data_IF_044523347584
#
_entry.id   IF_044523347584
#
_cell.length_a   1.000
_cell.length_b   1.000
_cell.length_c   1.000
_cell.angle_alpha   90.00
_cell.angle_beta   90.00
_cell.angle_gamma   90.00
#
_symmetry.space_group_name_H-M   'P 1'
#
loop_
_entity.id
_entity.type
_entity.pdbx_description
1 polymer ?
#
# COMPACT_ATOMS: atom_id res chain seq x y z
N UNK A 1 27.22 8.74 -8.49
CA UNK A 1 26.31 9.60 -7.58
C UNK A 1 24.96 9.72 -8.24
N UNK A 2 24.14 10.33 -9.41
CA UNK A 2 23.46 10.09 -9.49
C UNK A 2 21.85 8.94 -9.05
N UNK A 3 22.32 7.69 -9.20
CA UNK A 3 21.41 6.63 -9.44
C UNK A 3 21.00 6.76 -7.63
N UNK A 4 21.91 6.92 -6.76
CA UNK A 4 22.40 7.01 -5.70
C UNK A 4 21.01 8.49 -4.83
N UNK A 5 21.41 9.50 -5.51
CA UNK A 5 20.37 10.35 -5.57
C UNK A 5 19.10 10.37 -5.63
N UNK A 6 18.89 9.53 -6.36
CA UNK A 6 17.37 9.04 -7.12
C UNK A 6 16.53 8.39 -6.28
N UNK A 7 17.76 7.02 -5.88
CA UNK A 7 17.43 6.25 -5.10
C UNK A 7 16.49 6.69 -3.55
N UNK A 8 17.08 7.54 -3.35
CA UNK A 8 16.58 8.75 -1.68
C UNK A 8 15.96 9.28 -1.75
N UNK A 9 15.67 9.67 -3.44
CA UNK A 9 14.13 10.74 -3.51
C UNK A 9 12.81 9.53 -3.86
N UNK A 10 13.06 8.49 -4.22
CA UNK A 10 11.87 7.79 -4.32
C UNK A 10 11.72 6.80 -2.86
N UNK A 11 13.01 6.96 -2.13
CA UNK A 11 12.42 6.31 -0.37
C UNK A 11 12.00 7.66 0.50
N UNK A 12 12.43 9.21 0.20
CA UNK A 12 11.52 10.12 0.55
C UNK A 12 10.29 9.98 0.10
N UNK A 13 9.81 9.88 -0.97
CA UNK A 13 8.09 9.82 -1.59
C UNK A 13 7.68 8.34 -0.89
N UNK A 14 7.81 7.48 -0.57
CA UNK A 14 7.50 6.13 0.17
C UNK A 14 7.39 6.42 1.48
N UNK A 15 8.46 7.07 2.04
CA UNK A 15 8.28 7.45 3.65
C UNK A 15 7.09 7.99 3.82
N UNK A 16 6.72 8.87 2.72
CA UNK A 16 5.45 9.90 3.13
C UNK A 16 4.02 9.33 2.70
N UNK A 17 4.38 8.32 1.65
CA UNK A 17 3.40 7.27 1.45
C UNK A 17 2.87 6.49 2.82
N UNK A 18 4.06 5.66 3.39
CA UNK A 18 4.05 4.89 4.58
C UNK A 18 2.94 5.92 5.70
N UNK A 19 3.33 7.38 5.78
CA UNK A 19 2.42 8.11 6.54
C UNK A 19 1.58 8.36 6.59
N UNK A 20 1.11 8.83 4.90
CA UNK A 20 -0.13 8.50 5.02
C UNK A 20 -1.67 7.71 4.53
N UNK A 21 -0.67 6.13 4.52
CA UNK A 21 -1.22 5.46 4.57
C UNK A 21 -1.66 4.49 5.94
N UNK A 22 -0.83 4.27 7.08
CA UNK A 22 -0.18 3.69 8.25
C UNK A 22 -0.88 4.95 9.15
N UNK A 23 -0.39 6.00 9.09
CA UNK A 23 -1.09 7.13 10.33
C UNK A 23 -2.61 7.88 10.25
N UNK A 24 -2.32 8.39 8.93
CA UNK A 24 -3.23 8.89 7.89
C UNK A 24 -5.00 7.90 7.88
N UNK A 25 -4.83 6.91 7.21
CA UNK A 25 -5.63 6.35 6.94
C UNK A 25 -5.97 5.05 7.74
N UNK A 26 -5.52 4.59 8.06
CA UNK A 26 -5.44 3.04 9.10
C UNK A 26 -5.62 3.74 10.64
N UNK A 27 -5.42 4.22 10.84
CA UNK A 27 -5.09 4.74 12.16
C UNK A 27 -6.84 5.79 12.20
N UNK A 28 -7.16 6.54 10.97
CA UNK A 28 -8.72 7.66 10.82
C UNK A 28 -9.68 5.99 10.41
N UNK A 29 -9.38 5.07 9.63
CA UNK A 29 -10.24 3.79 9.72
C UNK A 29 -10.44 3.06 11.19
N UNK A 30 -9.28 2.93 11.90
CA UNK A 30 -9.43 2.25 13.37
C UNK A 30 -10.09 2.84 14.14
N UNK A 31 -10.16 4.69 14.02
CA UNK A 31 -11.17 5.66 15.01
C UNK A 31 -12.33 5.83 14.00
N UNK A 32 -13.03 5.23 13.33
CA UNK A 32 -14.39 5.89 12.47
C UNK A 32 -15.63 6.48 13.60
N UNK A 33 -15.47 6.44 14.53
CA UNK A 33 -16.63 7.03 15.48
C UNK A 33 -15.85 8.59 15.86
N UNK A 34 -14.83 8.88 15.90
CA UNK A 34 -14.17 9.82 16.12
C UNK A 34 -14.45 11.09 15.20
N UNK A 35 -14.93 12.15 15.52
CA UNK A 35 -15.41 13.07 14.63
C UNK A 35 -14.38 13.73 13.55
N UNK A 36 -13.11 13.51 13.75
CA UNK A 36 -12.09 13.94 12.96
C UNK A 36 -11.37 12.96 11.49
N UNK A 37 -11.89 11.60 12.24
CA UNK A 37 -11.60 10.47 11.38
C UNK A 37 -12.04 10.65 10.02
N UNK A 38 -13.20 11.44 9.27
CA UNK A 38 -13.28 11.47 8.26
C UNK A 38 -12.44 12.19 7.44
N UNK A 39 -12.38 13.39 8.09
CA UNK A 39 -11.47 14.49 7.55
C UNK A 39 -10.10 13.79 7.13
N UNK A 40 -9.42 13.06 8.03
CA UNK A 40 -8.46 12.18 8.52
C UNK A 40 -7.82 11.29 7.46
N UNK A 41 -9.17 10.58 6.39
CA UNK A 41 -9.17 9.48 5.78
C UNK A 41 -9.07 9.97 4.23
N UNK A 42 -9.80 11.21 4.23
CA UNK A 42 -10.01 11.80 2.95
C UNK A 42 -8.35 12.64 2.88
N UNK A 43 -8.12 13.51 3.40
CA UNK A 43 -6.85 14.07 3.72
C UNK A 43 -5.69 12.95 2.92
N UNK A 44 -5.52 11.83 4.04
CA UNK A 44 -4.63 10.32 3.51
C UNK A 44 -4.82 10.02 2.18
N UNK A 45 -6.04 10.54 1.58
CA UNK A 45 -6.32 9.70 0.33
C UNK A 45 -5.73 10.40 -0.69
N UNK A 46 -6.22 11.90 -0.39
CA UNK A 46 -5.56 13.08 -1.16
C UNK A 46 -3.89 12.94 -1.75
N UNK A 47 -3.60 12.88 -0.36
CA UNK A 47 -2.05 13.17 -0.33
C UNK A 47 -1.69 11.87 -1.11
N UNK A 48 -2.19 10.61 -0.09
CA UNK A 48 -1.43 9.24 -1.19
C UNK A 48 -1.66 9.48 -2.86
N UNK A 49 -2.74 10.04 -3.24
CA UNK A 49 -2.86 10.08 -4.98
C UNK A 49 -2.31 10.62 -5.52
N UNK A 50 -1.83 12.42 -4.87
CA UNK A 50 -0.29 12.95 -5.31
C UNK A 50 0.67 12.09 -4.90
N UNK A 51 1.08 11.83 -4.11
CA UNK A 51 2.32 11.11 -3.98
C UNK A 51 2.38 9.64 -5.17
N UNK A 52 1.52 9.03 -5.65
CA UNK A 52 1.11 7.99 -6.97
C UNK A 52 1.40 8.74 -7.77
N UNK A 53 1.08 10.19 -7.95
CA UNK A 53 1.19 10.76 -9.49
C UNK A 53 2.52 10.82 -9.66
N UNK A 54 3.59 11.53 -8.32
CA UNK A 54 4.63 11.78 -8.39
C UNK A 54 5.19 10.21 -8.49
N UNK A 55 5.19 9.32 -8.19
CA UNK A 55 5.92 7.83 -8.70
C UNK A 55 5.97 7.10 -10.01
N UNK A 56 4.35 7.93 -10.64
CA UNK A 56 4.50 7.50 -11.97
C UNK A 56 5.14 8.38 -12.89
N UNK A 57 5.30 9.73 -12.46
CA UNK A 57 6.33 10.60 -13.49
C UNK A 57 7.62 10.07 -12.88
N UNK A 58 8.19 9.90 -11.85
CA UNK A 58 9.95 8.92 -11.46
C UNK A 58 9.96 8.07 -11.87
N UNK A 59 9.00 7.14 -12.11
CA UNK A 59 9.25 5.76 -13.14
C UNK A 59 9.55 5.57 -14.77
N UNK A 60 9.42 7.14 -15.27
CA UNK A 60 9.55 7.14 -16.77
C UNK A 60 9.17 6.22 -17.38
N UNK A 61 10.11 6.13 -18.53
CA UNK A 61 9.50 4.79 -19.79
C UNK A 61 10.11 3.46 -18.69
N UNK A 62 10.91 4.16 -17.75
CA UNK A 62 11.76 2.51 -17.11
C UNK A 62 10.90 2.02 -17.00
N UNK A 63 11.71 0.22 -16.56
CA UNK A 63 10.76 -0.74 -15.91
C UNK A 63 11.16 -0.55 -14.62
N UNK A 64 12.04 0.12 -14.09
CA UNK A 64 12.24 0.40 -12.90
C UNK A 64 12.74 1.94 -12.28
N UNK A 65 12.67 2.20 -10.71
CA UNK A 65 12.70 3.39 -11.03
C UNK A 65 14.49 4.01 -10.80
N UNK A 66 15.32 2.85 -10.58
CA UNK A 66 16.21 2.64 -10.75
C UNK A 66 17.31 2.76 -12.49
N UNK A 67 16.46 2.19 -13.16
CA UNK A 67 17.05 1.02 -14.97
C UNK A 67 16.87 0.08 -14.37
N UNK A 68 17.25 -0.53 -13.91
CA UNK A 68 17.05 -1.77 -12.46
C UNK A 68 17.03 -2.03 -11.43
N UNK A 69 15.97 -3.56 -11.10
CA UNK A 69 15.72 -3.38 -9.74
C UNK A 69 16.51 -2.71 -8.44
N UNK A 70 15.89 -2.50 -8.04
CA UNK A 70 16.82 -1.27 -6.66
C UNK A 70 16.14 -1.55 -5.33
N UNK A 71 16.69 -0.98 -4.30
CA UNK A 71 16.16 -0.81 -2.59
C UNK A 71 14.55 0.41 -3.10
N UNK A 72 14.60 1.03 -4.00
CA UNK A 72 13.64 1.99 -4.54
C UNK A 72 12.12 1.52 -4.93
N UNK A 73 12.56 0.31 -5.76
CA UNK A 73 11.54 -0.64 -6.22
C UNK A 73 10.61 -1.58 -5.18
N UNK A 74 11.85 -1.65 -4.31
CA UNK A 74 11.24 -2.82 -2.73
C UNK A 74 10.79 -1.98 -1.92
N UNK A 75 10.84 -0.61 -2.00
CA UNK A 75 10.27 0.48 -1.19
C UNK A 75 9.20 0.71 -1.42
N UNK A 76 9.05 0.84 -2.54
CA UNK A 76 7.64 1.20 -3.30
C UNK A 76 6.58 0.55 -3.22
N UNK A 77 7.10 -1.17 -3.30
CA UNK A 77 6.14 -2.13 -3.32
C UNK A 77 5.67 -2.35 -2.43
N UNK A 78 5.83 -1.99 -0.93
CA UNK A 78 5.29 -2.62 -0.29
C UNK A 78 3.94 -1.23 0.24
N UNK A 79 4.18 0.04 -0.44
CA UNK A 79 2.99 1.21 0.02
C UNK A 79 2.19 1.15 -1.49
N UNK A 80 2.35 1.30 -2.53
CA UNK A 80 1.66 1.35 -4.02
C UNK A 80 0.50 0.36 -3.67
N UNK A 81 0.46 -0.75 -3.43
CA UNK A 81 -0.78 -1.82 -3.38
C UNK A 81 -1.89 -1.06 -2.41
N UNK A 82 -1.51 -0.13 -1.78
CA UNK A 82 -2.66 0.08 -0.76
C UNK A 82 -3.56 1.06 -1.34
N UNK A 83 -3.36 1.65 -2.61
CA UNK A 83 -4.14 2.35 -3.21
C UNK A 83 -5.01 1.66 -3.59
N UNK A 84 -5.34 0.66 -3.49
CA UNK A 84 -6.47 -0.22 -3.90
C UNK A 84 -7.72 -0.55 -2.57
N UNK A 85 -6.80 -0.19 -1.52
CA UNK A 85 -7.31 -0.59 -0.26
C UNK A 85 -8.06 0.65 0.30
N UNK A 86 -7.34 1.53 0.39
CA UNK A 86 -7.28 3.38 0.05
C UNK A 86 -8.94 3.44 -1.30
N UNK A 87 -9.17 3.09 -2.02
CA UNK A 87 -10.12 2.98 -3.05
C UNK A 87 -9.75 3.68 -4.06
N UNK A 88 -8.32 4.31 -4.29
CA UNK A 88 -6.78 4.87 -5.12
C UNK A 88 -7.18 3.92 -6.30
N UNK A 89 -7.71 4.33 -7.63
CA UNK A 89 -7.87 3.87 -8.85
C UNK A 89 -6.17 4.47 -9.47
N UNK A 90 -5.63 3.24 -10.07
CA UNK A 90 -4.59 3.32 -10.74
C UNK A 90 -4.63 3.14 -12.51
N UNK A 91 -6.11 3.40 -12.70
CA UNK A 91 -6.01 3.84 -14.30
C UNK A 91 -5.62 4.73 -15.42
N UNK A 92 -5.23 5.74 -14.29
CA UNK A 92 -4.39 6.90 -14.39
C UNK A 92 -3.10 6.95 -14.38
N UNK A 93 -2.52 6.28 -14.13
CA UNK A 93 -0.55 5.40 -13.90
C UNK A 93 -0.69 4.34 -14.41
N UNK A 94 -0.60 4.49 -15.54
CA UNK A 94 -0.18 3.00 -16.52
C UNK A 94 0.90 2.66 -16.60
N UNK A 95 2.25 3.17 -16.21
CA UNK A 95 3.77 3.02 -15.71
C UNK A 95 3.56 2.18 -14.79
N UNK A 96 3.03 2.90 -13.07
CA UNK A 96 2.61 2.33 -12.14
C UNK A 96 2.17 1.39 -12.24
N UNK A 97 1.03 1.04 -12.57
CA UNK A 97 0.16 -0.49 -13.06
C UNK A 97 1.27 -1.46 -13.25
N UNK A 98 1.62 -1.12 -14.51
CA UNK A 98 2.95 -1.95 -14.98
C UNK A 98 3.92 -2.44 -14.44
N UNK A 99 4.28 -1.93 -13.94
CA UNK A 99 5.48 -1.41 -13.20
C UNK A 99 5.24 -2.43 -11.68
N UNK A 100 3.74 -2.05 -11.25
CA UNK A 100 3.38 -2.96 -10.05
C UNK A 100 3.01 -4.52 -10.35
N UNK A 101 2.43 -4.89 -11.32
CA UNK A 101 2.04 -6.24 -12.13
C UNK A 101 3.47 -6.96 -12.40
N UNK A 102 4.78 -6.14 -12.74
CA UNK A 102 6.01 -6.55 -12.42
C UNK A 102 6.29 -6.86 -11.53
N UNK A 103 6.34 -6.37 -10.63
CA UNK A 103 7.02 -6.35 -9.30
C UNK A 103 6.62 -7.53 -8.54
N UNK A 104 4.98 -7.67 -8.62
CA UNK A 104 4.76 -8.41 -7.96
C UNK A 104 4.50 -10.38 -8.61
N UNK A 105 4.91 -9.84 -10.18
CA UNK A 105 5.35 -11.53 -10.82
C UNK A 105 6.77 -11.80 -9.97
N UNK A 106 7.84 -11.23 -9.44
CA UNK A 106 9.07 -11.48 -8.96
C UNK A 106 8.65 -12.53 -7.78
N UNK A 107 9.01 -13.40 -7.54
CA UNK A 107 8.32 -14.54 -6.69
C UNK A 107 9.20 -14.30 -5.33
N UNK A 108 10.05 -13.49 -4.97
CA UNK A 108 10.26 -12.90 -3.44
C UNK A 108 9.24 -12.06 -3.10
N UNK A 109 9.12 -10.64 -3.77
CA UNK A 109 8.08 -10.40 -3.52
C UNK A 109 6.99 -11.24 -3.41
N UNK A 110 6.10 -11.91 -4.13
CA UNK A 110 5.00 -12.72 -3.94
C UNK A 110 5.31 -13.69 -2.74
N UNK A 111 6.28 -13.91 -2.28
CA UNK A 111 6.35 -14.83 -1.35
C UNK A 111 5.96 -13.72 0.40
N UNK A 112 6.86 -12.91 -0.20
CA UNK A 112 7.03 -11.83 1.45
C UNK A 112 5.86 -11.63 1.22
N UNK A 113 4.99 -10.99 0.37
CA UNK A 113 3.33 -10.70 0.48
C UNK A 113 2.31 -11.75 1.76
N UNK A 114 2.92 -12.67 1.05
CA UNK A 114 2.36 -14.25 1.50
C UNK A 114 2.27 -14.34 2.85
N UNK A 115 3.24 -14.16 3.27
CA UNK A 115 4.57 -14.34 5.00
C UNK A 115 3.57 -13.07 5.35
N UNK A 116 3.30 -11.95 4.97
CA UNK A 116 2.49 -10.83 5.64
C UNK A 116 1.06 -10.94 6.11
N UNK A 117 0.44 -11.53 4.87
CA UNK A 117 -0.67 -11.91 5.06
C UNK A 117 -0.71 -12.73 6.17
N UNK A 118 -0.11 -13.90 6.17
CA UNK A 118 0.28 -14.88 7.39
C UNK A 118 -0.11 -14.24 8.55
N UNK A 119 0.79 -13.63 8.95
CA UNK A 119 1.13 -12.89 10.20
C UNK A 119 0.79 -12.29 11.07
N UNK A 120 -0.21 -11.24 9.51
CA UNK A 120 -1.43 -10.58 10.11
C UNK A 120 -2.58 -11.34 10.54
N UNK A 121 -2.76 -12.13 10.01
CA UNK A 121 -3.87 -13.15 10.34
C UNK A 121 -3.49 -14.00 11.62
N UNK A 122 -2.43 -14.08 12.01
CA UNK A 122 -2.39 -14.45 13.36
C UNK A 122 -2.17 -13.31 14.40
N UNK A 123 -1.67 -12.03 13.95
CA UNK A 123 -1.77 -11.10 14.97
C UNK A 123 -3.06 -10.58 15.34
N UNK A 124 -4.04 -10.71 14.51
CA UNK A 124 -5.62 -10.30 14.42
C UNK A 124 -6.54 -11.08 14.65
N UNK A 125 -6.17 -12.45 14.85
CA UNK A 125 -6.83 -13.54 15.39
C UNK A 125 -8.06 -14.02 13.72
N UNK A 126 -7.10 -13.65 12.91
CA UNK A 126 -8.66 -13.81 11.20
C UNK A 126 -8.11 -14.73 10.80
N UNK A 127 -9.32 -15.63 10.80
CA UNK A 127 -9.41 -16.89 10.60
C UNK A 127 -9.06 -16.99 8.82
N UNK A 128 -8.85 -17.82 8.50
CA UNK A 128 -8.44 -18.40 6.92
C UNK A 128 -9.66 -18.14 5.81
N UNK A 129 -11.02 -18.13 6.77
CA UNK A 129 -11.86 -18.46 6.27
C UNK A 129 -12.70 -17.27 6.12
N UNK A 130 -11.82 -15.78 6.62
CA UNK A 130 -12.02 -14.65 6.28
C UNK A 130 -11.27 -14.02 4.89
N UNK A 131 -10.67 -15.30 3.94
CA UNK A 131 -9.71 -14.55 3.30
C UNK A 131 -11.15 -14.78 1.63
N UNK A 132 -12.00 -13.64 1.11
CA UNK A 132 -12.95 -13.86 0.36
C UNK A 132 -12.70 -14.81 -0.59
N UNK A 133 -13.47 -15.74 -1.52
CA UNK A 133 -13.10 -15.77 -2.89
C UNK A 133 -12.24 -14.71 -3.93
N UNK A 134 -12.19 -13.28 -3.66
CA UNK A 134 -12.10 -12.62 -4.41
C UNK A 134 -10.27 -11.88 -3.67
N UNK A 135 -10.17 -12.95 -3.17
CA UNK A 135 -8.47 -12.65 -2.47
C UNK A 135 -8.31 -11.22 -1.17
N UNK A 136 -10.04 -10.70 -0.75
CA UNK A 136 -9.48 -9.90 0.08
C UNK A 136 -9.90 -10.59 1.43
N UNK A 137 -9.18 -9.89 2.33
CA UNK A 137 -9.08 -10.11 3.71
C UNK A 137 -10.11 -9.18 4.21
N UNK A 138 -11.46 -9.95 4.62
CA UNK A 138 -12.11 -9.44 5.82
C UNK A 138 -11.66 -9.48 7.33
N UNK A 139 -11.12 -8.64 7.93
CA UNK A 139 -10.77 -8.85 9.47
C UNK A 139 -11.27 -7.76 10.69
N UNK A 140 -11.75 -8.33 11.56
CA UNK A 140 -12.46 -7.81 12.67
C UNK A 140 -11.28 -8.06 14.04
N UNK A 141 -10.98 -6.42 14.32
CA UNK A 141 -10.35 -6.30 15.47
C UNK A 141 -11.47 -7.26 16.96
N UNK A 142 -11.37 -8.10 17.17
CA UNK A 142 -11.91 -7.97 18.58
C UNK A 142 -11.53 -7.30 19.83
N UNK A 143 -10.60 -6.93 19.85
CA UNK A 143 -9.93 -5.76 20.82
C UNK A 143 -10.95 -4.75 20.68
N UNK A 144 -10.88 -3.99 19.75
CA UNK A 144 -11.46 -2.71 19.61
C UNK A 144 -13.45 -2.75 19.56
N UNK A 145 -13.89 -3.22 20.60
CA UNK A 145 -15.45 -3.30 20.87
C UNK A 145 -16.13 -3.80 19.52
N UNK A 146 -15.86 -4.45 18.48
CA UNK A 146 -16.04 -5.32 17.24
C UNK A 146 -16.21 -3.96 16.35
N UNK A 147 -15.65 -2.84 16.03
CA UNK A 147 -16.76 -1.56 15.31
C UNK A 147 -15.53 -1.60 14.34
N UNK A 148 -14.21 -2.02 13.76
CA UNK A 148 -13.12 -2.18 12.99
C UNK A 148 -13.19 -3.43 12.15
N UNK A 149 -13.81 -3.32 11.49
CA UNK A 149 -14.06 -3.79 9.80
C UNK A 149 -13.18 -3.41 8.72
N UNK A 150 -11.95 -4.24 8.26
CA UNK A 150 -10.94 -3.69 7.15
C UNK A 150 -11.21 -4.75 6.16
N UNK A 151 -10.59 -4.25 5.32
CA UNK A 151 -10.75 -5.09 4.03
C UNK A 151 -9.27 -4.87 3.53
N UNK A 152 -8.52 -6.13 3.47
CA UNK A 152 -7.07 -6.06 2.97
C UNK A 152 -7.35 -7.14 1.62
N UNK A 153 -7.29 -6.16 0.36
CA UNK A 153 -7.21 -7.15 -0.95
C UNK A 153 -6.02 -7.24 -1.12
N UNK A 154 -5.63 -8.41 -1.62
CA UNK A 154 -4.68 -9.72 -1.83
C UNK A 154 -4.95 -10.15 -3.58
N UNK A 155 -4.31 -9.17 -4.60
CA UNK A 155 -4.86 -9.83 -5.92
C UNK A 155 -3.12 -9.41 -6.28
#
# INVERSE_FOLDING_TARGET
MVRSARMRQIEDLCDRACDAVTYGYWIAEARKSAPEAAAMSQASRAEFAELLQKLEGELGEGDFFCGSLSIADLTAICHVPAARAMGIDLGGKPRLKAWTTRMTAIPAVKGDRQRLVQALAKVHDISSELVGPDGRIHWRDSRLDGRCDGVLSIS
#
